data_IF_532593083879
#
_entry.id   IF_532593083879
#
_cell.length_a   1.000
_cell.length_b   1.000
_cell.length_c   1.000
_cell.angle_alpha   90.00
_cell.angle_beta   90.00
_cell.angle_gamma   90.00
#
_symmetry.space_group_name_H-M   'P 1'
#
loop_
_entity.id
_entity.type
_entity.pdbx_description
1 polymer ?
#
# COMPACT_ATOMS: atom_id res chain seq x y z
N UNK A 1 -2.88 47.91 5.90
CA UNK A 1 -2.65 46.64 5.97
C UNK A 1 -2.31 45.21 6.56
N UNK A 2 -3.95 44.87 6.35
CA UNK A 2 -4.23 43.36 6.85
C UNK A 2 -4.84 42.96 5.57
N UNK A 3 -4.51 43.25 4.91
CA UNK A 3 -5.13 42.46 2.84
C UNK A 3 -3.71 42.06 2.63
N UNK A 4 -2.85 42.14 3.20
CA UNK A 4 -1.14 41.67 2.77
C UNK A 4 -0.98 40.54 3.71
N UNK A 5 -1.32 40.27 4.64
CA UNK A 5 -1.25 38.87 5.99
C UNK A 5 -2.21 37.84 5.08
N UNK A 6 -3.06 38.23 4.26
CA UNK A 6 -4.39 36.73 4.17
C UNK A 6 -4.14 36.25 2.93
N UNK A 7 -3.06 37.34 2.45
CA UNK A 7 -2.55 36.68 0.94
C UNK A 7 -1.11 35.53 1.19
N UNK A 8 -0.87 35.69 2.62
CA UNK A 8 0.60 34.56 2.77
C UNK A 8 0.28 33.83 3.66
N UNK A 9 -0.70 33.17 4.37
CA UNK A 9 -1.48 32.26 4.94
C UNK A 9 -2.27 31.10 4.10
N UNK A 10 -2.62 31.88 3.19
CA UNK A 10 -3.53 30.60 1.89
C UNK A 10 -2.34 29.97 0.95
N UNK A 11 -1.33 30.36 0.75
CA UNK A 11 0.01 29.82 -0.03
C UNK A 11 0.57 28.72 0.98
N UNK A 12 0.44 28.87 1.98
CA UNK A 12 0.83 27.56 3.24
C UNK A 12 0.41 26.43 3.37
N UNK A 13 -1.13 26.62 3.21
CA UNK A 13 -2.06 25.66 3.50
C UNK A 13 -2.02 24.40 2.13
N UNK A 14 -1.49 24.75 1.15
CA UNK A 14 -1.64 23.95 -0.12
C UNK A 14 -0.35 22.69 -0.40
N UNK A 15 0.23 22.86 0.79
CA UNK A 15 1.52 21.97 0.39
C UNK A 15 1.47 20.53 0.80
N UNK A 16 0.24 20.20 1.41
CA UNK A 16 0.08 18.51 1.71
C UNK A 16 -0.63 17.20 0.65
N UNK A 17 -0.59 17.92 -0.28
CA UNK A 17 -1.02 16.63 -1.68
C UNK A 17 0.61 16.29 -1.98
N UNK A 18 0.79 15.42 -1.07
CA UNK A 18 1.69 14.07 -1.24
C UNK A 18 0.76 13.50 -2.19
N UNK A 19 1.13 13.63 -3.02
CA UNK A 19 0.74 12.97 -4.46
C UNK A 19 2.09 11.38 -4.62
N UNK A 20 1.32 10.67 -3.61
CA UNK A 20 2.30 9.42 -3.76
C UNK A 20 2.09 8.95 -5.52
N UNK A 21 3.15 8.89 -6.21
CA UNK A 21 3.16 8.39 -7.92
C UNK A 21 2.73 7.05 -7.45
N UNK A 22 1.67 6.70 -8.58
CA UNK A 22 1.44 5.66 -8.97
C UNK A 22 2.43 4.53 -8.83
N UNK A 23 2.08 3.23 -8.19
CA UNK A 23 3.66 2.49 -7.95
C UNK A 23 3.18 1.79 -9.69
N UNK A 24 4.50 1.42 -9.70
CA UNK A 24 4.78 0.56 -10.90
C UNK A 24 3.89 -0.90 -11.06
N UNK A 25 3.45 -1.40 -12.11
CA UNK A 25 2.16 -2.37 -11.87
C UNK A 25 3.46 -3.29 -12.80
N UNK A 26 3.17 -4.43 -12.82
CA UNK A 26 3.00 -5.47 -13.59
C UNK A 26 2.42 -6.35 -13.88
N UNK A 27 2.17 -6.72 -15.06
CA UNK A 27 1.21 -7.40 -15.31
C UNK A 27 2.05 -9.30 -16.44
N UNK A 28 1.91 -10.09 -15.94
CA UNK A 28 2.59 -11.15 -16.21
C UNK A 28 1.61 -12.25 -16.50
N UNK A 29 1.90 -12.74 -17.86
CA UNK A 29 1.05 -14.07 -18.08
C UNK A 29 1.95 -15.50 -18.39
N UNK A 30 1.21 -16.28 -17.38
CA UNK A 30 1.88 -17.91 -17.06
C UNK A 30 2.04 -18.33 -18.45
N UNK A 31 3.22 -18.64 -18.39
CA UNK A 31 3.95 -19.53 -19.84
C UNK A 31 2.81 -20.97 -19.70
N UNK A 32 2.62 -20.82 -21.12
CA UNK A 32 1.70 -22.16 -22.01
C UNK A 32 0.32 -21.75 -21.24
N UNK A 33 0.09 -20.64 -20.81
CA UNK A 33 -1.62 -20.41 -20.33
C UNK A 33 -2.15 -18.77 -21.06
N UNK A 34 -3.14 -18.73 -21.09
CA UNK A 34 -4.09 -17.73 -20.94
C UNK A 34 -3.82 -16.64 -19.75
N UNK A 35 -3.90 -17.56 -18.48
CA UNK A 35 -3.63 -16.76 -17.53
C UNK A 35 -2.78 -15.67 -16.75
N UNK A 36 -3.13 -14.62 -16.68
CA UNK A 36 -2.23 -13.27 -15.89
C UNK A 36 -2.49 -13.28 -14.35
N UNK A 37 -1.55 -12.74 -13.94
CA UNK A 37 -1.68 -11.53 -12.70
C UNK A 37 -0.89 -10.51 -12.58
N UNK A 38 -1.41 -9.59 -11.68
CA UNK A 38 -0.59 -8.61 -11.60
C UNK A 38 -0.43 -8.56 -10.39
N UNK A 39 0.96 -7.59 -10.45
CA UNK A 39 1.66 -7.22 -9.10
C UNK A 39 1.97 -5.65 -9.29
N UNK A 40 2.00 -5.20 -7.77
CA UNK A 40 2.75 -4.34 -7.82
C UNK A 40 3.65 -3.51 -6.97
N UNK A 41 4.73 -2.93 -7.25
CA UNK A 41 5.67 -2.62 -6.02
C UNK A 41 5.12 -1.83 -4.90
N UNK A 42 5.58 -2.71 -3.45
CA UNK A 42 5.26 -1.53 -2.47
C UNK A 42 6.74 -1.22 -2.31
N UNK A 43 7.38 0.34 -1.92
CA UNK A 43 8.21 1.19 -1.79
C UNK A 43 8.53 0.32 -0.34
N UNK A 44 9.78 0.03 -0.21
CA UNK A 44 9.79 -0.04 0.82
C UNK A 44 10.36 0.66 1.68
N UNK A 45 10.62 0.95 3.17
CA UNK A 45 10.13 1.87 4.20
C UNK A 45 9.27 1.59 5.61
N UNK A 46 9.60 2.12 6.17
CA UNK A 46 8.98 2.19 7.83
C UNK A 46 7.26 2.21 7.76
N UNK A 47 6.90 1.26 8.88
CA UNK A 47 5.10 1.12 9.23
C UNK A 47 5.15 0.68 10.84
N UNK A 48 3.77 1.60 11.16
CA UNK A 48 3.75 0.86 12.26
C UNK A 48 2.54 -0.45 12.15
N UNK A 49 3.37 -1.52 12.64
CA UNK A 49 2.64 -2.79 12.62
C UNK A 49 1.62 -3.10 13.76
N UNK A 50 0.39 -3.71 13.73
CA UNK A 50 -0.12 -3.97 14.65
C UNK A 50 -1.24 -3.04 15.09
N UNK A 51 -2.70 -3.81 15.61
CA UNK A 51 -3.44 -2.66 16.26
C UNK A 51 -3.36 -1.85 17.24
N UNK A 52 -4.12 -0.70 17.26
CA UNK A 52 -4.44 0.07 18.64
C UNK A 52 -4.46 -0.80 19.92
N UNK A 53 -4.19 -0.89 21.12
CA UNK A 53 -4.78 -1.07 22.88
C UNK A 53 -6.44 -0.92 22.39
N UNK A 54 -7.07 -0.08 22.13
CA UNK A 54 -8.28 0.37 22.14
C UNK A 54 -8.88 0.67 20.65
N UNK A 55 -8.52 -0.45 19.97
CA UNK A 55 -9.58 -0.33 18.61
C UNK A 55 -10.39 -1.92 18.97
N UNK A 56 -11.86 -1.42 18.71
CA UNK A 56 -12.71 -2.16 18.51
C UNK A 56 -13.01 -3.31 17.40
N UNK A 57 -13.36 -4.53 18.06
CA UNK A 57 -13.01 -5.51 17.71
C UNK A 57 -11.34 -6.19 17.69
N UNK A 58 -10.42 -5.59 17.66
CA UNK A 58 -9.10 -5.58 18.14
C UNK A 58 -8.84 -7.32 19.40
N UNK A 59 -7.90 -8.38 18.45
CA UNK A 59 -7.38 -9.48 19.31
C UNK A 59 -6.08 -9.50 19.90
N UNK A 60 -6.00 -10.74 20.76
CA UNK A 60 -4.68 -10.45 21.78
C UNK A 60 -3.33 -10.46 20.66
N UNK A 61 -3.46 -10.82 19.94
CA UNK A 61 -2.09 -11.10 19.15
C UNK A 61 -2.33 -10.05 18.40
N UNK A 62 -2.87 -9.42 17.90
CA UNK A 62 -2.66 -8.10 16.73
C UNK A 62 -1.69 -7.43 17.35
N UNK A 63 -0.83 -6.97 18.67
CA UNK A 63 -0.23 -6.52 18.57
C UNK A 63 1.13 -7.04 19.50
N UNK A 64 1.72 -6.27 20.04
CA UNK A 64 1.83 -4.96 20.81
C UNK A 64 2.60 -4.19 19.04
N UNK A 65 1.75 -2.85 18.96
CA UNK A 65 2.32 -2.08 18.10
C UNK A 65 3.91 -1.85 17.78
N UNK A 66 4.55 -1.88 16.43
CA UNK A 66 5.91 -1.92 16.68
C UNK A 66 6.26 -1.83 15.20
N UNK A 67 7.29 -0.93 15.22
CA UNK A 67 7.89 -0.14 13.76
C UNK A 67 8.74 -1.48 13.14
N UNK A 68 8.12 -1.69 11.87
CA UNK A 68 8.77 -2.15 11.17
C UNK A 68 9.57 -1.96 9.58
N UNK A 69 10.47 -2.42 9.51
CA UNK A 69 10.92 -1.75 8.24
C UNK A 69 11.23 -3.24 7.17
N UNK A 70 10.76 -2.76 6.23
CA UNK A 70 10.94 -3.99 4.89
C UNK A 70 11.41 -3.20 3.49
N UNK A 71 12.27 -3.52 2.99
CA UNK A 71 12.47 -3.03 1.76
C UNK A 71 11.66 -3.18 0.47
N UNK A 72 11.68 -2.72 -0.83
CA UNK A 72 11.16 -2.93 -1.90
C UNK A 72 10.30 -4.26 -2.25
N UNK A 73 9.43 -4.24 -2.81
CA UNK A 73 8.96 -5.73 -3.19
C UNK A 73 7.67 -5.76 -4.10
N UNK A 74 7.55 -6.88 -4.68
CA UNK A 74 5.90 -7.10 -5.69
C UNK A 74 5.03 -7.50 -5.06
N UNK A 75 4.00 -7.31 -4.59
CA UNK A 75 2.94 -7.71 -4.44
C UNK A 75 1.66 -8.22 -4.79
N UNK A 76 1.33 -9.33 -5.41
CA UNK A 76 -0.49 -9.32 -6.06
C UNK A 76 -1.02 -8.49 -6.06
N UNK A 77 -1.61 -7.78 -6.75
CA UNK A 77 -3.05 -6.56 -6.36
C UNK A 77 -4.22 -7.65 -6.49
N UNK A 78 -4.30 -8.66 -6.50
CA UNK A 78 -5.77 -10.14 -5.83
C UNK A 78 -4.51 -10.66 -5.28
N UNK A 79 -5.56 -11.65 -4.58
CA UNK A 79 -5.30 -12.91 -4.21
C UNK A 79 -5.67 -14.09 -5.22
N UNK A 80 -4.65 -14.76 -5.22
CA UNK A 80 -4.81 -15.90 -6.48
C UNK A 80 -6.08 -16.58 -6.29
N UNK A 81 -6.50 -16.56 -7.67
CA UNK A 81 -7.55 -17.13 -7.90
C UNK A 81 -7.75 -18.38 -7.81
N UNK A 82 -9.05 -18.79 -8.21
CA UNK A 82 -9.34 -20.45 -8.74
C UNK A 82 -8.77 -21.10 -9.73
N UNK A 83 -9.24 -20.48 -10.76
CA UNK A 83 -8.55 -20.24 -12.37
C UNK A 83 -6.81 -20.14 -12.00
N UNK A 84 -6.13 -19.48 -11.46
CA UNK A 84 -4.81 -19.30 -11.40
C UNK A 84 -4.01 -20.45 -10.57
N UNK A 85 -5.00 -21.10 -9.59
CA UNK A 85 -4.74 -21.92 -8.18
C UNK A 85 -4.70 -23.57 -9.68
N UNK A 86 -5.98 -23.90 -10.04
CA UNK A 86 -5.97 -24.69 -10.59
C UNK A 86 -4.87 -25.36 -11.74
N UNK A 87 -4.16 -24.36 -12.50
CA UNK A 87 -2.65 -24.35 -13.32
C UNK A 87 -1.89 -25.37 -12.56
N UNK A 88 -1.78 -25.41 -11.24
CA UNK A 88 -0.70 -26.18 -10.39
C UNK A 88 -1.23 -27.31 -9.67
N UNK A 89 -2.02 -27.78 -9.75
CA UNK A 89 -3.23 -28.30 -8.57
C UNK A 89 -2.89 -30.39 -9.16
N UNK A 90 -1.54 -30.60 -9.80
CA UNK A 90 -1.06 -31.87 -10.30
C UNK A 90 -0.58 -32.33 -9.18
#
# INVERSE_FOLDING_TARGET
>A
MIRSLLFCTVLILSLHARAQAQPPVLEETIPGTEQHFRLVLVPGGEFQMGSPPDEEGRREDEGPRRRVRVDSFWMGVHEVTYDLFILFQD
#
